data_IF_685640311154
#
_entry.id   IF_685640311154
#
_cell.length_a   1.000
_cell.length_b   1.000
_cell.length_c   1.000
_cell.angle_alpha   90.00
_cell.angle_beta   90.00
_cell.angle_gamma   90.00
#
_symmetry.space_group_name_H-M   'P 1'
#
loop_
_entity.id
_entity.type
_entity.pdbx_description
1 polymer ?
#
# COMPACT_ATOMS: atom_id res chain seq x y z
N UNK A 1 4.37 5.83 -13.00
CA UNK A 1 5.70 6.60 -13.10
C UNK A 1 6.81 6.12 -13.69
N UNK A 2 7.23 6.77 -14.86
CA UNK A 2 8.55 6.00 -15.16
C UNK A 2 9.92 6.29 -14.09
N UNK A 3 10.83 4.90 -14.80
CA UNK A 3 11.91 5.00 -13.64
C UNK A 3 11.66 4.39 -13.08
N UNK A 4 10.59 3.74 -12.20
CA UNK A 4 10.63 3.30 -10.65
C UNK A 4 11.56 2.46 -10.35
N UNK A 5 12.40 2.80 -9.21
CA UNK A 5 13.09 1.71 -8.60
C UNK A 5 12.91 1.19 -7.27
N UNK A 6 12.31 0.01 -7.31
CA UNK A 6 12.14 -1.07 -6.06
C UNK A 6 13.19 -1.05 -5.39
N UNK A 7 14.67 -1.30 -5.42
CA UNK A 7 15.70 -1.30 -4.46
C UNK A 7 15.33 0.09 -3.28
N UNK A 8 15.06 1.28 -3.98
CA UNK A 8 14.62 2.72 -2.67
C UNK A 8 13.38 2.27 -2.54
N UNK A 9 12.57 1.80 -3.30
CA UNK A 9 11.14 1.21 -2.34
C UNK A 9 11.34 0.68 -1.27
N UNK A 10 12.46 -0.25 -1.43
CA UNK A 10 12.30 -1.18 -0.10
C UNK A 10 11.86 -0.89 1.33
N UNK A 11 11.54 -1.60 2.29
CA UNK A 11 11.70 -1.28 3.96
C UNK A 11 9.79 -0.49 4.07
N UNK A 12 9.85 -0.52 4.99
CA UNK A 12 8.15 -0.15 5.90
C UNK A 12 7.85 1.23 4.93
N UNK A 13 6.74 1.01 5.19
CA UNK A 13 5.81 2.04 4.74
C UNK A 13 4.51 1.86 5.71
N UNK A 14 3.83 3.27 6.14
CA UNK A 14 2.63 3.15 6.60
C UNK A 14 1.70 4.04 6.29
N UNK A 15 0.48 3.07 6.06
CA UNK A 15 -0.38 3.53 5.78
C UNK A 15 -1.05 4.87 6.17
N UNK A 16 -0.91 5.97 6.07
CA UNK A 16 -1.50 7.27 6.30
C UNK A 16 -3.27 7.47 5.74
N UNK A 17 -3.64 7.21 4.94
CA UNK A 17 -5.06 6.92 4.14
C UNK A 17 -5.53 6.03 2.99
N UNK A 18 -5.96 5.62 3.29
CA UNK A 18 -6.61 4.65 1.86
C UNK A 18 -8.46 4.96 1.59
N UNK A 19 -8.81 4.32 0.52
CA UNK A 19 -10.15 3.86 0.08
C UNK A 19 -10.83 2.92 1.05
N UNK A 20 -11.94 2.64 1.37
CA UNK A 20 -12.52 1.87 2.21
C UNK A 20 -11.94 0.22 1.52
N UNK A 21 -11.46 -0.14 1.85
CA UNK A 21 -11.42 -1.74 1.61
C UNK A 21 -11.59 -2.49 2.65
N UNK A 22 -12.97 -3.96 3.02
CA UNK A 22 -13.48 -4.62 3.76
C UNK A 22 -12.52 -5.49 4.52
N UNK A 23 -11.24 -5.85 4.18
CA UNK A 23 -10.13 -6.68 4.82
C UNK A 23 -9.66 -6.05 5.53
N UNK A 24 -9.76 -4.91 5.49
CA UNK A 24 -9.33 -3.67 6.37
C UNK A 24 -9.77 -3.33 7.18
N UNK A 25 -11.47 -3.61 7.26
CA UNK A 25 -11.79 -2.84 8.43
C UNK A 25 -11.56 -2.79 9.83
N UNK A 26 -12.01 -1.48 9.88
CA UNK A 26 -11.26 -1.35 12.15
C UNK A 26 -10.01 -1.28 12.02
N UNK A 27 -9.05 -1.47 10.71
CA UNK A 27 -7.45 -1.38 11.15
C UNK A 27 -6.88 -0.41 11.19
N UNK A 28 -6.20 -0.53 12.43
CA UNK A 28 -5.50 0.93 12.72
C UNK A 28 -3.94 0.34 12.62
N UNK A 29 -3.03 1.25 12.73
CA UNK A 29 -1.39 0.86 12.94
C UNK A 29 -1.25 0.36 11.55
N UNK A 30 -1.42 0.73 10.64
CA UNK A 30 -1.31 -0.69 9.15
C UNK A 30 -0.24 -0.06 8.87
N UNK A 31 0.74 -1.77 8.24
CA UNK A 31 1.66 -0.94 7.57
C UNK A 31 2.24 -2.18 6.52
N UNK A 32 2.92 -1.85 5.55
CA UNK A 32 3.58 -2.28 4.62
C UNK A 32 4.96 -2.92 4.72
N UNK A 33 6.13 -3.63 4.73
CA UNK A 33 6.75 -3.96 5.02
C UNK A 33 7.59 -4.43 3.69
N UNK A 34 8.24 -4.00 2.80
CA UNK A 34 8.59 -4.88 1.18
C UNK A 34 10.40 -5.10 1.72
N UNK A 35 10.54 -6.04 1.34
CA UNK A 35 11.58 -6.69 1.14
C UNK A 35 12.38 -7.61 -0.29
N UNK A 36 13.58 -7.75 -0.42
CA UNK A 36 14.26 -8.60 -1.66
C UNK A 36 14.56 -10.32 -0.59
N UNK A 37 14.03 -10.74 -1.31
CA UNK A 37 14.25 -12.04 -0.65
C UNK A 37 15.94 -12.92 -1.37
N UNK A 38 16.75 -13.62 -0.96
CA UNK A 38 17.85 -14.50 -1.84
C UNK A 38 18.00 -14.87 -2.90
N UNK A 39 16.37 -15.23 -3.62
CA UNK A 39 16.08 -16.12 -4.91
C UNK A 39 15.80 -14.95 -5.84
N UNK A 40 15.71 -13.57 -5.21
CA UNK A 40 15.60 -12.50 -6.28
C UNK A 40 13.88 -12.23 -6.85
N UNK A 41 12.87 -12.28 -5.50
CA UNK A 41 11.62 -12.27 -5.08
C UNK A 41 11.81 -11.18 -3.98
N UNK A 42 10.35 -10.37 -4.56
CA UNK A 42 9.98 -9.29 -3.70
C UNK A 42 8.63 -9.60 -2.70
N UNK A 43 9.19 -9.58 -1.37
CA UNK A 43 8.38 -10.24 -0.33
C UNK A 43 7.67 -8.84 0.23
N UNK A 44 6.50 -9.34 0.66
CA UNK A 44 5.76 -7.95 1.65
C UNK A 44 4.77 -8.70 2.56
N UNK A 45 5.25 -8.03 4.07
CA UNK A 45 4.39 -8.13 4.85
C UNK A 45 3.31 -7.64 5.28
N UNK A 46 2.51 -7.19 5.27
CA UNK A 46 1.43 -6.28 5.81
C UNK A 46 1.06 -6.76 7.39
N UNK A 47 0.77 -5.56 8.45
CA UNK A 47 0.41 -5.72 9.38
C UNK A 47 -0.63 -4.90 10.11
N UNK A 48 -1.45 -5.02 10.86
CA UNK A 48 -2.89 -4.15 11.29
C UNK A 48 -2.98 -4.38 12.68
N UNK A 49 -3.79 -3.99 13.54
CA UNK A 49 -4.41 -3.96 14.77
C UNK A 49 -5.97 -3.28 14.24
N UNK A 50 -6.53 -4.35 14.98
CA UNK A 50 -8.42 -4.02 14.91
C UNK A 50 -8.63 -3.03 16.15
N UNK A 51 -8.75 -1.91 15.86
CA UNK A 51 -9.31 -0.94 16.61
C UNK A 51 -10.63 -1.03 17.38
N UNK A 52 -11.57 -2.27 17.41
CA UNK A 52 -12.48 -2.93 18.17
C UNK A 52 -12.03 -3.74 18.72
N UNK A 53 -11.56 -4.75 18.69
CA UNK A 53 -10.94 -5.89 19.60
C UNK A 53 -9.43 -5.94 20.00
N UNK A 54 -8.35 -4.83 19.49
CA UNK A 54 -7.19 -4.97 19.59
C UNK A 54 -6.25 -5.81 19.39
N UNK A 55 -6.81 -7.16 18.47
CA UNK A 55 -6.50 -8.42 17.96
C UNK A 55 -5.11 -8.18 16.66
N UNK A 56 -4.21 -8.18 16.63
CA UNK A 56 -3.14 -7.97 15.81
C UNK A 56 -3.17 -9.37 14.45
N UNK A 57 -3.38 -8.71 13.50
CA UNK A 57 -3.09 -9.56 12.51
C UNK A 57 -1.82 -8.98 11.24
N UNK A 58 -1.31 -10.38 10.52
CA UNK A 58 -0.25 -10.01 9.77
C UNK A 58 -0.39 -11.20 8.89
N UNK A 59 -0.24 -10.65 7.44
CA UNK A 59 -0.11 -11.43 6.05
C UNK A 59 1.03 -11.12 5.33
N UNK A 60 1.29 -12.18 4.92
CA UNK A 60 2.47 -11.84 3.96
C UNK A 60 2.03 -12.53 2.33
N UNK A 61 2.88 -11.92 1.80
CA UNK A 61 2.47 -11.64 0.02
C UNK A 61 4.06 -11.62 -0.50
N UNK A 62 3.78 -11.98 -1.82
CA UNK A 62 4.66 -11.45 -2.74
C UNK A 62 4.31 -10.84 -3.94
N UNK A 63 5.66 -9.80 -4.10
CA UNK A 63 5.38 -8.59 -4.98
C UNK A 63 6.44 -9.36 -6.64
N UNK A 64 5.64 -9.09 -7.50
CA UNK A 64 6.20 -8.80 -8.74
C UNK A 64 6.10 -7.87 -9.30
N UNK A 65 7.34 -7.84 -10.42
CA UNK A 65 6.84 -6.75 -11.42
C UNK A 65 6.55 -6.83 -12.49
N UNK A 66 5.39 -6.32 -13.06
CA UNK A 66 4.40 -7.09 -13.96
C UNK A 66 4.97 -5.77 -15.19
N UNK A 67 5.82 -5.69 -15.96
CA UNK A 67 5.98 -4.78 -16.94
C UNK A 67 7.41 -4.72 -17.53
N UNK A 68 7.95 -3.70 -18.18
CA UNK A 68 9.26 -3.16 -18.21
C UNK A 68 9.74 -2.98 -16.84
N UNK A 69 11.07 -3.17 -16.68
CA UNK A 69 11.49 -2.77 -14.85
C UNK A 69 11.43 -1.48 -14.34
N UNK A 70 11.05 -0.52 -15.28
CA UNK A 70 11.17 1.17 -15.22
C UNK A 70 9.48 1.08 -15.08
N UNK A 71 8.23 0.58 -15.19
CA UNK A 71 7.68 0.72 -15.02
C UNK A 71 7.06 0.66 -13.15
N UNK A 72 6.16 1.38 -12.85
CA UNK A 72 5.84 1.00 -11.40
C UNK A 72 4.43 0.37 -11.22
N UNK A 73 4.47 -0.46 -12.24
CA UNK A 73 3.39 -1.38 -12.27
C UNK A 73 3.58 -2.90 -11.19
N UNK A 74 2.92 -3.08 -10.33
CA UNK A 74 3.33 -4.24 -9.37
C UNK A 74 2.08 -5.49 -9.34
N UNK A 75 2.45 -6.16 -9.28
CA UNK A 75 1.58 -7.34 -9.00
C UNK A 75 1.51 -8.38 -7.27
N UNK A 76 0.66 -8.22 -6.60
CA UNK A 76 1.05 -8.70 -5.41
C UNK A 76 0.07 -10.27 -4.56
N UNK A 77 0.48 -10.78 -4.42
CA UNK A 77 -0.31 -12.14 -4.07
C UNK A 77 0.07 -12.51 -2.77
N UNK A 78 -1.11 -12.85 -1.83
CA UNK A 78 -1.05 -13.64 -0.83
C UNK A 78 -1.85 -14.82 -0.54
N UNK A 79 -0.68 -15.71 -0.46
CA UNK A 79 -0.76 -17.06 -0.54
C UNK A 79 -1.56 -17.63 0.61
N UNK A 80 -1.82 -16.91 1.76
CA UNK A 80 -2.48 -17.35 2.47
C UNK A 80 -4.34 -17.04 2.29
N UNK A 81 -4.99 -16.45 1.48
CA UNK A 81 -5.83 -16.32 1.28
C UNK A 81 -6.00 -17.63 0.34
N UNK A 82 -7.58 -17.82 0.48
CA UNK A 82 -8.09 -19.00 -0.24
C UNK A 82 -8.16 -18.80 -1.77
N UNK A 83 -8.66 -17.62 -2.23
CA UNK A 83 -8.49 -16.84 -3.32
C UNK A 83 -6.70 -16.69 -4.44
N UNK A 84 -6.31 -17.40 -4.77
CA UNK A 84 -5.30 -17.16 -5.68
C UNK A 84 -5.12 -16.25 -6.73
N UNK A 85 -5.44 -15.02 -6.41
CA UNK A 85 -5.32 -14.33 -7.25
C UNK A 85 -4.81 -12.53 -6.61
N UNK A 86 -4.05 -13.04 -7.94
CA UNK A 86 -3.05 -11.69 -7.70
C UNK A 86 -3.40 -10.00 -8.24
N UNK A 87 -3.14 -9.40 -7.45
CA UNK A 87 -4.35 -7.93 -7.49
C UNK A 87 -2.92 -7.14 -8.12
N UNK A 88 -3.53 -6.75 -8.95
CA UNK A 88 -2.58 -5.16 -9.67
C UNK A 88 -2.45 -4.13 -8.31
N UNK A 89 -1.09 -3.31 -8.47
CA UNK A 89 -0.83 -2.76 -7.47
C UNK A 89 -0.07 -1.70 -8.44
N UNK A 90 0.11 -0.62 -8.36
CA UNK A 90 0.83 0.48 -9.09
C UNK A 90 0.54 1.60 -8.68
N UNK A 91 2.40 1.53 -8.26
CA UNK A 91 2.76 2.76 -7.28
C UNK A 91 2.84 3.87 -8.76
N UNK A 92 1.70 4.90 -7.92
CA UNK A 92 1.87 6.06 -9.40
C UNK A 92 2.47 7.19 -9.22
N UNK A 93 3.19 7.53 -8.08
CA UNK A 93 3.96 8.46 -7.69
C UNK A 93 4.57 8.08 -6.32
N UNK A 94 5.70 8.11 -6.21
CA UNK A 94 6.58 7.86 -4.92
C UNK A 94 7.93 8.89 -4.86
N UNK A 95 8.72 9.79 -4.36
CA UNK A 95 9.39 10.11 -3.70
C UNK A 95 10.75 9.06 -2.94
N UNK A 96 10.20 7.80 -3.30
CA UNK A 96 11.18 6.83 -2.11
C UNK A 96 11.46 6.93 -0.11
N UNK A 97 11.58 8.23 -0.46
CA UNK A 97 11.81 8.42 1.27
C UNK A 97 10.97 9.30 2.22
N UNK A 98 9.53 9.71 2.08
CA UNK A 98 8.64 10.61 2.33
C UNK A 98 7.39 9.94 1.80
N UNK A 99 6.76 9.63 0.93
CA UNK A 99 5.25 9.12 0.40
C UNK A 99 5.51 8.45 -0.60
N UNK A 100 4.19 7.66 -0.77
CA UNK A 100 3.72 6.69 -2.11
C UNK A 100 2.26 7.07 -1.99
N UNK A 101 1.97 7.05 -3.47
CA UNK A 101 0.56 7.07 -4.02
C UNK A 101 0.50 5.49 -4.91
N UNK A 102 -0.76 5.03 -4.22
CA UNK A 102 -0.57 3.37 -5.30
C UNK A 102 -2.34 3.43 -5.23
N UNK A 103 -2.31 2.55 -6.46
CA UNK A 103 -3.56 2.69 -7.13
C UNK A 103 -3.92 0.98 -7.48
N UNK A 104 -4.72 0.61 -7.24
CA UNK A 104 -5.05 -0.57 -7.22
C UNK A 104 -6.98 -1.13 -8.02
N UNK A 105 -6.86 -1.62 -9.21
CA UNK A 105 -7.83 -1.94 -9.82
C UNK A 105 -8.19 -3.39 -10.45
N UNK A 106 -9.46 -3.98 -10.02
CA UNK A 106 -9.23 -5.39 -10.31
C UNK A 106 -10.96 -5.46 -10.88
N UNK A 107 -10.64 -6.01 -12.41
CA UNK A 107 -12.52 -6.51 -13.18
C UNK A 107 -12.70 -7.57 -12.88
N UNK A 108 -13.92 -7.72 -12.23
CA UNK A 108 -14.80 -8.78 -12.22
C UNK A 108 -16.15 -8.82 -12.85
N UNK A 109 -15.83 -8.97 -14.37
CA UNK A 109 -17.32 -8.91 -15.41
C UNK A 109 -17.32 -7.35 -15.35
N UNK A 110 -18.80 -7.32 -14.58
CA UNK A 110 -19.73 -6.52 -14.68
C UNK A 110 -19.73 -5.55 -13.34
N UNK A 111 -18.65 -6.41 -12.16
CA UNK A 111 -17.78 -5.45 -11.16
C UNK A 111 -16.15 -5.36 -11.51
N UNK A 112 -16.52 -3.96 -10.67
CA UNK A 112 -14.31 -3.40 -10.29
C UNK A 112 -14.41 -2.97 -8.88
N UNK A 113 -12.91 -3.67 -8.45
CA UNK A 113 -12.97 -3.25 -7.39
C UNK A 113 -11.84 -2.15 -7.37
N UNK A 114 -11.98 -1.13 -6.23
CA UNK A 114 -11.22 0.29 -6.55
C UNK A 114 -10.48 0.44 -5.33
N UNK A 115 -9.22 0.30 -4.86
CA UNK A 115 -8.18 0.46 -4.16
C UNK A 115 -7.13 1.82 -4.31
N UNK A 116 -7.19 2.44 -3.13
CA UNK A 116 -6.23 3.75 -3.80
C UNK A 116 -5.63 3.70 -1.67
N UNK A 117 -4.13 4.05 -1.89
CA UNK A 117 -3.68 4.01 -0.61
C UNK A 117 -2.22 5.29 -0.68
N UNK A 118 -2.55 6.16 0.44
CA UNK A 118 -1.54 7.13 0.37
C UNK A 118 -0.58 6.45 1.81
N UNK A 119 0.84 5.96 1.03
CA UNK A 119 1.72 5.45 2.47
C UNK A 119 2.45 6.58 2.28
N UNK A 120 2.89 6.72 3.41
CA UNK A 120 4.28 7.70 4.13
C UNK A 120 5.22 6.77 4.73
N UNK A 121 6.90 7.27 5.06
CA UNK A 121 7.74 6.43 5.53
C UNK A 121 7.91 7.10 7.12
N UNK A 122 7.01 8.04 7.86
CA UNK A 122 6.65 8.30 8.89
C UNK A 122 5.07 8.31 9.24
N UNK A 123 4.82 7.64 10.61
CA UNK A 123 3.69 7.44 10.99
C UNK A 123 2.58 8.44 11.00
N UNK A 124 3.43 9.62 11.47
CA UNK A 124 2.88 11.29 11.25
C UNK A 124 3.62 12.08 10.57
N UNK A 125 3.48 11.49 8.60
CA UNK A 125 4.10 12.86 7.99
C UNK A 125 3.71 14.28 8.06
N UNK A 126 4.40 15.56 7.93
CA UNK A 126 4.34 16.71 7.78
C UNK A 126 2.90 17.17 6.68
N UNK A 127 2.55 18.34 6.83
CA UNK A 127 1.63 18.75 6.01
C UNK A 127 2.17 18.67 4.78
N UNK A 128 3.48 19.38 4.00
CA UNK A 128 4.26 19.44 2.95
C UNK A 128 3.99 17.78 2.50
N UNK A 129 4.40 16.84 3.22
CA UNK A 129 4.73 15.32 2.38
C UNK A 129 3.36 15.09 1.97
N UNK A 130 1.98 15.43 3.30
CA UNK A 130 0.79 15.14 2.40
C UNK A 130 0.10 15.59 1.60
N UNK A 131 0.91 17.16 0.91
CA UNK A 131 -0.07 18.36 0.07
C UNK A 131 0.72 17.44 -1.19
N UNK A 132 2.08 16.73 -1.43
CA UNK A 132 2.41 16.28 -2.52
C UNK A 132 2.08 14.80 -2.85
N UNK A 133 1.86 14.20 -1.84
CA UNK A 133 1.08 12.71 -1.94
C UNK A 133 -0.61 13.25 -2.66
N UNK A 134 -1.40 14.31 -1.97
CA UNK A 134 -2.37 14.63 -2.94
C UNK A 134 -2.45 15.64 -4.01
N UNK A 135 -1.40 16.17 -4.29
CA UNK A 135 -0.92 16.64 -5.83
C UNK A 135 -0.55 15.65 -6.77
N UNK A 136 -0.37 14.54 -6.52
CA UNK A 136 0.25 13.09 -6.82
C UNK A 136 -1.66 12.08 -7.17
N UNK A 137 -2.16 12.29 -6.17
CA UNK A 137 -3.76 11.74 -6.60
C UNK A 137 -4.44 12.58 -7.29
N UNK A 138 -4.56 14.07 -7.00
CA UNK A 138 -4.97 14.74 -8.03
C UNK A 138 -4.77 14.57 -9.96
N UNK A 139 -3.43 14.82 -9.81
CA UNK A 139 -3.29 14.45 -11.21
C UNK A 139 -3.44 13.21 -11.59
N UNK A 140 -3.55 12.11 -10.80
CA UNK A 140 -4.40 10.49 -11.54
C UNK A 140 -5.51 10.79 -12.00
N UNK A 141 -6.26 11.48 -11.33
CA UNK A 141 -7.50 11.70 -11.83
C UNK A 141 -8.67 10.82 -10.32
N UNK A 142 -7.80 10.54 -9.38
CA UNK A 142 -8.71 10.09 -8.29
C UNK A 142 -9.13 10.72 -7.27
N UNK A 143 -10.29 10.63 -6.77
CA UNK A 143 -11.09 11.29 -6.02
C UNK A 143 -10.97 11.03 -4.18
N UNK A 144 -10.10 12.28 -4.15
CA UNK A 144 -9.80 12.67 -2.88
C UNK A 144 -11.25 12.60 -1.56
N UNK A 145 -11.97 12.67 -1.86
CA UNK A 145 -13.67 12.06 -0.98
C UNK A 145 -13.58 10.96 -0.59
N UNK A 146 -12.98 9.96 -0.86
CA UNK A 146 -13.42 8.33 -0.33
C UNK A 146 -12.22 8.25 -0.09
N UNK A 147 -11.32 9.06 0.79
CA UNK A 147 -10.08 8.29 1.68
C UNK A 147 -10.28 8.55 2.28
N UNK A 148 -10.28 7.79 3.87
CA UNK A 148 -10.26 7.33 4.96
C UNK A 148 -9.01 7.38 5.45
N UNK A 149 -8.34 8.47 6.86
CA UNK A 149 -7.58 7.84 7.53
C UNK A 149 -6.94 6.79 8.10
N UNK A 150 -6.13 6.45 8.29
CA UNK A 150 -5.76 5.66 9.38
C UNK A 150 -5.42 5.65 10.52
N UNK A 151 -5.80 5.27 11.56
CA UNK A 151 -4.84 5.59 12.57
C UNK A 151 -3.66 5.05 13.15
N UNK A 152 -3.00 6.14 13.23
CA UNK A 152 -1.33 5.85 13.50
C UNK A 152 -1.01 5.91 15.07
N UNK A 153 -1.88 6.42 15.69
CA UNK A 153 -1.80 6.82 16.83
C UNK A 153 -1.77 5.34 17.75
N UNK A 154 -1.05 5.18 18.88
CA UNK A 154 -0.87 4.77 19.96
C UNK A 154 -0.27 3.06 19.39
N UNK A 155 0.30 2.97 18.43
CA UNK A 155 1.02 2.16 18.13
C UNK A 155 2.00 1.05 18.57
N UNK A 156 1.76 -0.54 18.86
CA UNK A 156 2.68 -1.32 19.06
C UNK A 156 3.90 -0.25 18.56
N UNK A 157 5.17 -0.76 19.51
CA UNK A 157 6.98 -0.29 19.24
C UNK A 157 7.11 -1.49 18.79
N UNK A 158 6.32 -3.09 18.47
CA UNK A 158 7.05 -4.05 18.20
C UNK A 158 5.90 -5.17 17.98
N UNK A 159 5.65 -5.40 16.47
CA UNK A 159 4.77 -6.33 16.07
C UNK A 159 5.22 -8.14 16.11
#
# INVERSE_FOLDING_TARGET
MGDFNMARYLGRWYEAERYFALFEFAGKCVSANYSAADDGRFLIVNRQTSSLTGIRSTIEGEVRLVGRSDESKLSVKFPSLPVSLAAPYWVLDTDYENYSVVWSCSNFGLFSTRNAWILTRARTPTLPVMERAYAAVDRNGISRAFFIRTDQKNCPAHY
#
